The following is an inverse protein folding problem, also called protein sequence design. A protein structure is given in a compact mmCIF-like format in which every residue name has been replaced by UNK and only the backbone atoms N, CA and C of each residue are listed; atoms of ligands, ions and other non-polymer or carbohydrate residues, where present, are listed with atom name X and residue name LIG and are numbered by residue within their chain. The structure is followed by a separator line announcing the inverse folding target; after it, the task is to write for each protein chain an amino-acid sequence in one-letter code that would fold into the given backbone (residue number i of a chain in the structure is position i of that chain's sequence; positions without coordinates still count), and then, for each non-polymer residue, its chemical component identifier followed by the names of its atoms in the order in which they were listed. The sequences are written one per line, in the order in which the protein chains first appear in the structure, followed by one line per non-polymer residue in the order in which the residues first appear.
data_IF_257876275680
#
_entry.id   IF_257876275680
#
_cell.length_a   1.000
_cell.length_b   1.000
_cell.length_c   1.000
_cell.angle_alpha   90.00
_cell.angle_beta   90.00
_cell.angle_gamma   90.00
#
_symmetry.space_group_name_H-M   'P 1'
#
loop_
_entity.id
_entity.type
_entity.pdbx_description
1 polymer ?
#
# COMPACT_ATOMS: atom_id res chain seq x y z
N UNK A 1 -12.90 1.67 7.34
CA UNK A 1 -12.28 0.95 6.11
C UNK A 1 -13.13 0.68 5.10
N UNK A 2 -12.81 1.07 3.52
CA UNK A 2 -13.46 0.91 2.49
C UNK A 2 -13.53 -0.08 1.95
N UNK A 3 -14.60 -1.08 1.62
CA UNK A 3 -14.29 -2.58 0.92
C UNK A 3 -13.28 -2.51 -0.34
N UNK A 4 -13.33 -1.42 -1.49
CA UNK A 4 -12.73 -1.22 -2.17
C UNK A 4 -11.56 -1.62 -2.32
N UNK A 5 -10.71 -0.58 -0.97
CA UNK A 5 -9.41 -0.68 -0.36
C UNK A 5 -8.52 -2.39 -0.08
N UNK A 6 -9.72 -2.51 0.19
CA UNK A 6 -9.15 -4.42 0.56
C UNK A 6 -9.46 -4.89 -0.52
N UNK A 7 -10.74 -4.90 -1.42
CA UNK A 7 -10.54 -6.07 -2.88
C UNK A 7 -9.62 -5.13 -3.34
N UNK A 8 -8.82 -4.03 -3.73
CA UNK A 8 -7.30 -3.54 -4.21
C UNK A 8 -6.45 -4.72 -3.73
N UNK A 9 -6.06 -4.36 -2.55
CA UNK A 9 -4.84 -4.83 -1.91
C UNK A 9 -4.65 -6.24 -2.29
N UNK A 10 -5.86 -7.27 -1.63
CA UNK A 10 -6.12 -8.76 -2.08
C UNK A 10 -5.47 -9.04 -3.39
N UNK A 11 -5.98 -8.26 -4.40
CA UNK A 11 -5.49 -8.42 -6.03
C UNK A 11 -4.98 -8.18 -6.32
N UNK A 12 -4.00 -6.85 -5.48
CA UNK A 12 -2.58 -6.79 -5.70
C UNK A 12 -1.66 -7.89 -5.47
N UNK A 13 -1.59 -8.94 -4.29
CA UNK A 13 -0.99 -10.04 -3.96
C UNK A 13 -1.00 -10.97 -4.59
N UNK A 14 -2.68 -11.27 -5.10
CA UNK A 14 -2.61 -12.76 -5.35
C UNK A 14 -2.18 -12.38 -7.27
N UNK A 15 -1.80 -11.66 -7.52
CA UNK A 15 -1.36 -11.12 -8.96
C UNK A 15 0.43 -10.83 -9.24
N UNK A 16 0.64 -11.26 -7.85
CA UNK A 16 2.27 -11.20 -7.68
C UNK A 16 2.85 -9.43 -8.05
N UNK A 17 2.11 -8.31 -7.32
CA UNK A 17 2.44 -6.96 -7.86
C UNK A 17 2.52 -6.42 -6.12
N UNK A 18 3.18 -7.35 -5.47
CA UNK A 18 4.40 -7.03 -4.48
C UNK A 18 5.29 -7.90 -4.53
N UNK A 19 6.61 -7.54 -4.12
CA UNK A 19 7.64 -7.59 -4.32
C UNK A 19 8.21 -6.98 -2.84
N UNK A 20 9.03 -8.01 -2.08
CA UNK A 20 9.71 -7.72 -0.86
C UNK A 20 10.94 -7.40 -1.65
N UNK A 21 11.21 -6.13 -1.20
CA UNK A 21 12.84 -5.77 -1.19
C UNK A 21 13.77 -5.90 -0.46
N UNK A 22 13.50 -5.34 1.23
CA UNK A 22 14.36 -5.85 2.47
C UNK A 22 12.89 -5.95 3.54
N UNK A 23 13.70 -5.79 4.72
CA UNK A 23 12.73 -6.50 5.82
C UNK A 23 11.80 -5.62 5.93
N UNK A 24 11.56 -4.36 5.55
CA UNK A 24 10.75 -3.12 5.64
C UNK A 24 10.35 -2.01 4.48
N UNK A 25 10.73 -2.87 3.45
CA UNK A 25 10.95 -2.18 2.31
C UNK A 25 9.74 -2.86 1.46
N UNK A 26 8.87 -2.70 0.55
CA UNK A 26 8.10 -3.59 -0.63
C UNK A 26 8.25 -2.92 -1.76
N UNK A 27 8.09 -3.09 -2.98
CA UNK A 27 7.94 -2.25 -4.19
C UNK A 27 6.44 -3.01 -4.07
N UNK A 28 5.32 -2.37 -4.53
CA UNK A 28 4.17 -1.97 -5.00
C UNK A 28 3.73 -1.73 -6.16
N UNK A 29 3.48 -2.88 -7.24
CA UNK A 29 2.67 -2.08 -8.32
C UNK A 29 1.44 -1.52 -8.43
N UNK A 30 1.22 -0.52 -9.06
CA UNK A 30 -0.37 0.17 -9.34
C UNK A 30 -0.98 -0.53 -10.00
N UNK A 31 -2.25 -0.71 -9.14
CA UNK A 31 -3.31 -1.27 -9.59
C UNK A 31 -3.95 -0.83 -10.94
N UNK A 32 -3.95 0.62 -11.47
CA UNK A 32 -4.14 1.22 -12.22
C UNK A 32 -2.77 1.39 -13.39
N UNK A 33 -2.03 1.28 -13.29
CA UNK A 33 -0.79 1.59 -14.40
C UNK A 33 0.30 0.54 -14.10
N UNK A 34 0.42 -0.53 -14.75
CA UNK A 34 1.45 -1.87 -14.50
C UNK A 34 2.72 -1.48 -14.72
N UNK A 35 2.92 -0.52 -15.30
CA UNK A 35 4.34 0.60 -15.72
C UNK A 35 4.80 1.03 -14.52
N UNK A 36 4.00 1.66 -13.30
CA UNK A 36 4.22 2.55 -11.87
C UNK A 36 4.15 1.74 -10.81
N UNK A 37 4.95 1.58 -9.93
CA UNK A 37 5.31 1.21 -8.58
C UNK A 37 5.42 2.17 -7.80
N UNK A 38 5.34 1.59 -6.64
CA UNK A 38 5.40 2.68 -5.35
C UNK A 38 6.59 1.58 -4.32
N UNK A 39 6.68 2.65 -3.34
CA UNK A 39 7.67 1.57 -2.46
C UNK A 39 6.82 2.43 -1.26
N UNK A 40 6.71 1.08 -0.71
CA UNK A 40 6.15 0.74 0.68
C UNK A 40 7.13 0.83 1.82
N UNK A 41 6.89 0.95 2.96
CA UNK A 41 7.19 0.48 4.38
C UNK A 41 6.06 0.20 5.75
N UNK A 42 6.14 -0.33 6.21
CA UNK A 42 5.53 -0.30 7.54
C UNK A 42 4.31 0.64 7.69
N UNK A 43 5.02 1.79 7.77
CA UNK A 43 4.52 3.11 8.31
C UNK A 43 4.16 4.35 7.23
N UNK A 44 4.86 4.08 5.98
CA UNK A 44 4.20 5.20 4.94
C UNK A 44 4.45 4.52 3.59
N UNK A 45 3.68 5.01 2.33
CA UNK A 45 4.14 4.91 1.37
C UNK A 45 3.71 5.76 0.44
N UNK A 46 4.56 5.65 -0.43
CA UNK A 46 4.45 6.79 -1.60
C UNK A 46 3.54 7.26 -2.49
N UNK A 47 2.34 6.66 -2.22
CA UNK A 47 1.47 6.64 -3.46
C UNK A 47 0.90 7.77 -3.31
N UNK A 48 0.15 8.61 -4.53
CA UNK A 48 -0.49 10.48 -4.43
C UNK A 48 -1.66 9.53 -3.41
N UNK A 49 -2.62 8.89 -3.10
CA UNK A 49 -3.15 8.48 -1.83
C UNK A 49 -2.79 8.53 -0.82
N UNK A 50 -1.59 8.37 -0.33
CA UNK A 50 -1.48 8.45 0.94
C UNK A 50 -0.67 9.74 1.16
N UNK A 51 0.32 10.48 0.17
CA UNK A 51 0.37 11.66 -0.06
C UNK A 51 -0.14 12.86 0.31
N UNK A 52 -1.63 12.68 -0.33
CA UNK A 52 -2.69 13.66 -0.15
C UNK A 52 -3.19 13.43 1.18
N UNK A 53 -3.75 11.76 1.80
CA UNK A 53 -4.17 11.63 3.39
C UNK A 53 -3.19 12.34 3.95
N UNK A 54 -1.92 12.15 4.36
CA UNK A 54 -0.56 12.64 4.86
C UNK A 54 -0.80 14.14 4.67
N UNK A 55 -0.67 15.24 3.72
CA UNK A 55 -1.38 16.21 3.87
C UNK A 55 -2.47 17.07 4.29
N UNK A 56 -3.50 16.65 4.21
CA UNK A 56 -4.94 17.00 4.61
C UNK A 56 -5.14 16.23 6.12
N UNK A 57 -4.47 15.74 6.93
CA UNK A 57 -4.59 15.06 7.80
C UNK A 57 -3.75 14.48 8.91
N UNK A 58 -2.50 15.04 8.60
CA UNK A 58 -1.59 14.89 9.53
C UNK A 58 -1.55 15.92 10.40
N UNK A 59 -1.53 15.69 11.65
CA UNK A 59 -1.91 16.15 12.87
C UNK A 59 -3.09 16.07 13.61
N UNK A 60 -3.85 15.15 13.04
CA UNK A 60 -5.36 14.66 13.01
C UNK A 60 -5.61 13.43 13.67
N UNK A 61 -4.07 13.19 14.85
CA UNK A 61 -4.16 11.32 15.12
C UNK A 61 -4.62 10.03 14.43
N UNK A 62 -4.84 10.78 12.99
CA UNK A 62 -5.16 9.33 12.10
C UNK A 62 -4.53 9.08 11.35
N UNK A 63 -4.27 7.91 11.25
CA UNK A 63 -3.84 6.87 10.65
C UNK A 63 -3.81 6.27 9.08
N UNK A 64 -2.90 7.32 8.40
CA UNK A 64 -2.92 6.59 7.35
C UNK A 64 -3.07 5.67 6.59
N UNK A 65 -3.68 5.12 5.51
CA UNK A 65 -4.02 3.62 5.01
C UNK A 65 -4.47 3.66 3.42
N UNK A 66 -3.62 2.96 2.68
CA UNK A 66 -3.93 3.04 1.52
C UNK A 66 -3.55 1.52 0.68
N UNK A 67 -4.56 1.26 -0.13
CA UNK A 67 -4.81 -0.40 -0.89
C UNK A 67 -2.89 -1.06 -0.87
N UNK A 68 -2.03 0.08 -0.89
CA UNK A 68 -0.36 -0.71 -1.16
C UNK A 68 -0.23 -1.26 0.52
N UNK A 69 -0.44 0.03 1.67
CA UNK A 69 0.04 -1.21 2.89
C UNK A 69 -1.18 -1.87 3.38
N UNK A 70 -2.17 -2.21 2.91
CA UNK A 70 -2.64 -3.33 3.49
C UNK A 70 -2.71 -4.22 2.07
N UNK A 71 -2.11 -4.12 1.49
CA UNK A 71 -1.48 -5.51 0.51
C UNK A 71 0.15 -5.95 1.27
N UNK A 72 1.10 -5.20 1.50
CA UNK A 72 1.93 -5.51 2.18
C UNK A 72 1.41 -6.01 3.36
N UNK A 73 0.84 -5.52 4.20
CA UNK A 73 -0.03 -6.69 5.43
C UNK A 73 -0.58 -7.73 4.84
N UNK A 74 -1.32 -7.48 4.16
CA UNK A 74 -1.77 -9.25 3.46
C UNK A 74 -0.66 -10.46 3.28
N UNK A 75 0.40 -9.84 2.51
CA UNK A 75 1.37 -10.14 1.52
C UNK A 75 2.37 -10.99 2.91
N UNK A 76 2.61 -9.77 4.32
CA UNK A 76 3.20 -9.98 5.40
C UNK A 76 2.22 -11.35 6.25
N UNK A 77 1.26 -11.23 6.07
CA UNK A 77 0.37 -12.31 7.12
C UNK A 77 0.11 -13.79 6.42
N UNK A 78 0.19 -13.92 5.44
CA UNK A 78 0.24 -15.03 4.01
C UNK A 78 1.81 -15.78 3.98
N UNK A 79 2.65 -15.27 4.81
CA UNK A 79 4.00 -15.51 4.83
C UNK A 79 4.28 -16.68 6.41
#
# INVERSE_FOLDING_TARGET
MSASTIRKAKKLVESGGVEQIDEDLFQIKSSSDPNKSYFVTSETCECPGFKNFYKFHHGKGLKANCSHLEAMRLFKNEK
#
